data_IF_145090794821
#
_entry.id   IF_145090794821
#
_cell.length_a   1.000
_cell.length_b   1.000
_cell.length_c   1.000
_cell.angle_alpha   90.00
_cell.angle_beta   90.00
_cell.angle_gamma   90.00
#
_symmetry.space_group_name_H-M   'P 1'
#
loop_
_entity.id
_entity.type
_entity.pdbx_description
1 polymer ?
#
# COMPACT_ATOMS: atom_id res chain seq x y z
N UNK A 1 -7.38 -13.50 11.71
CA UNK A 1 -6.73 -12.97 10.43
C UNK A 1 -5.22 -13.61 10.15
N UNK A 2 -5.69 -14.15 8.65
CA UNK A 2 -4.32 -14.91 8.52
C UNK A 2 -3.01 -13.89 8.48
N UNK A 3 -2.08 -14.56 8.67
CA UNK A 3 -0.52 -13.92 8.93
C UNK A 3 0.20 -13.07 7.90
N UNK A 4 -0.23 -13.37 6.48
CA UNK A 4 -0.22 -12.89 5.37
C UNK A 4 -0.99 -11.27 5.70
N UNK A 5 -1.82 -11.20 5.78
CA UNK A 5 -3.04 -10.17 5.99
C UNK A 5 -1.73 -9.26 6.62
N UNK A 6 -1.51 -9.62 8.30
CA UNK A 6 -0.99 -8.96 9.05
C UNK A 6 0.52 -7.94 8.63
N UNK A 7 0.96 -9.22 7.37
CA UNK A 7 2.53 -8.94 6.90
C UNK A 7 2.10 -7.48 5.77
N UNK A 8 1.03 -7.56 5.03
CA UNK A 8 0.45 -6.34 4.01
C UNK A 8 0.44 -5.31 4.92
N UNK A 9 -0.81 -5.48 5.75
CA UNK A 9 -0.87 -4.24 6.67
C UNK A 9 0.24 -3.55 6.93
N UNK A 10 1.08 -4.37 7.24
CA UNK A 10 2.77 -4.23 8.05
C UNK A 10 3.07 -2.99 6.82
N UNK A 11 3.43 -3.38 5.59
CA UNK A 11 4.08 -2.88 4.31
C UNK A 11 3.20 -2.08 3.85
N UNK A 12 2.07 -1.95 3.72
CA UNK A 12 1.25 -0.38 3.77
C UNK A 12 1.35 0.41 4.73
N UNK A 13 1.51 0.75 6.09
CA UNK A 13 2.11 1.55 6.68
C UNK A 13 3.45 2.09 6.37
N UNK A 14 3.90 0.91 6.74
CA UNK A 14 5.76 1.51 6.23
C UNK A 14 5.52 2.41 5.06
N UNK A 15 4.46 2.41 3.67
CA UNK A 15 4.68 2.60 2.59
C UNK A 15 4.42 3.95 2.58
N UNK A 16 2.89 3.97 3.52
CA UNK A 16 2.34 5.18 4.06
C UNK A 16 3.11 6.29 4.41
N UNK A 17 3.39 5.97 5.54
CA UNK A 17 4.52 6.53 5.99
C UNK A 17 5.43 7.57 5.03
N UNK A 18 6.60 6.53 4.17
CA UNK A 18 7.22 6.71 3.28
C UNK A 18 6.82 7.73 2.32
N UNK A 19 5.62 7.21 1.99
CA UNK A 19 4.83 8.30 0.65
C UNK A 19 4.86 9.90 1.72
N UNK A 20 4.17 10.25 2.48
CA UNK A 20 3.86 10.81 3.38
C UNK A 20 5.61 12.17 4.03
N UNK A 21 6.67 10.99 3.99
CA UNK A 21 7.90 11.94 3.63
C UNK A 21 8.23 12.44 2.48
N UNK A 22 8.22 11.80 1.57
CA UNK A 22 8.58 11.81 0.15
C UNK A 22 7.83 12.94 -0.22
N UNK A 23 6.60 12.95 -0.11
CA UNK A 23 5.76 14.36 -0.77
C UNK A 23 5.62 15.56 0.62
N UNK A 24 6.42 15.86 1.40
CA UNK A 24 6.73 16.72 2.02
C UNK A 24 7.66 17.64 1.45
N UNK A 25 6.86 19.20 1.18
CA UNK A 25 7.32 20.11 0.60
C UNK A 25 7.45 19.98 -1.35
N UNK A 26 6.83 18.92 -2.09
CA UNK A 26 6.81 18.85 -3.10
C UNK A 26 5.29 18.51 -3.79
N UNK A 27 5.22 18.62 -5.27
CA UNK A 27 3.77 18.63 -5.70
C UNK A 27 3.53 17.00 -5.83
N UNK A 28 2.53 16.70 -6.21
CA UNK A 28 1.70 15.94 -5.68
C UNK A 28 1.93 14.65 -7.68
N UNK A 29 1.98 15.70 -8.22
CA UNK A 29 2.65 15.13 -9.80
C UNK A 29 4.23 14.89 -9.73
N UNK A 30 5.01 15.39 -8.63
CA UNK A 30 6.19 15.06 -8.51
C UNK A 30 6.51 13.29 -8.56
N UNK A 31 7.62 13.29 -9.92
CA UNK A 31 7.90 11.93 -10.09
C UNK A 31 8.34 11.06 -9.06
N UNK A 32 9.07 11.49 -8.15
CA UNK A 32 9.11 10.39 -7.01
C UNK A 32 8.10 10.30 -5.89
N UNK A 33 7.33 11.06 -6.46
CA UNK A 33 5.64 10.64 -5.34
C UNK A 33 4.93 9.94 -5.74
N UNK A 34 5.10 10.09 -7.01
CA UNK A 34 4.23 9.83 -8.03
C UNK A 34 4.45 8.12 -8.06
N UNK A 35 5.85 7.69 -8.02
CA UNK A 35 6.66 6.37 -7.72
C UNK A 35 6.45 6.41 -6.49
N UNK A 36 6.35 6.27 -5.31
CA UNK A 36 6.10 6.51 -3.97
C UNK A 36 4.95 5.55 -3.87
N UNK A 37 3.99 6.64 -4.80
CA UNK A 37 2.18 6.29 -4.72
C UNK A 37 1.79 4.91 -5.18
N UNK A 38 2.35 4.81 -6.64
CA UNK A 38 2.54 3.61 -7.08
C UNK A 38 2.86 2.18 -6.29
N UNK A 39 3.86 2.24 -5.83
CA UNK A 39 4.37 1.49 -4.76
C UNK A 39 3.37 0.97 -3.79
N UNK A 40 2.83 2.11 -2.95
CA UNK A 40 1.84 1.64 -1.95
C UNK A 40 0.71 0.88 -2.71
N UNK A 41 0.09 1.52 -4.08
CA UNK A 41 -1.25 1.10 -4.35
C UNK A 41 -0.76 -0.12 -5.19
N UNK A 42 0.28 -0.96 -5.51
CA UNK A 42 0.66 -2.50 -5.52
C UNK A 42 0.25 -3.13 -4.66
N UNK A 43 0.75 -2.88 -3.24
CA UNK A 43 0.37 -3.83 -1.91
C UNK A 43 -1.01 -3.38 -1.57
N UNK A 44 -1.87 -2.61 -1.94
CA UNK A 44 -2.99 -2.43 -1.39
C UNK A 44 -3.92 -3.21 -2.49
N UNK A 45 -3.49 -3.26 -3.60
CA UNK A 45 -4.28 -4.04 -4.66
C UNK A 45 -3.70 -5.88 -4.52
N UNK A 46 -2.39 -6.20 -4.06
CA UNK A 46 -2.40 -7.34 -3.44
C UNK A 46 -3.20 -7.56 -2.23
N UNK A 47 -3.91 -6.55 -1.13
CA UNK A 47 -4.35 -6.75 0.01
C UNK A 47 -5.97 -7.18 -0.23
N UNK A 48 -6.44 -6.35 -1.06
CA UNK A 48 -7.83 -6.22 -1.86
C UNK A 48 -8.16 -7.51 -2.26
N UNK A 49 -7.32 -8.13 -3.11
CA UNK A 49 -7.64 -9.28 -4.17
C UNK A 49 -7.43 -10.13 -2.83
N UNK A 50 -6.63 -10.35 -1.61
CA UNK A 50 -6.52 -11.45 -0.47
C UNK A 50 -8.21 -11.04 0.50
N UNK A 51 -8.13 -10.11 0.83
CA UNK A 51 -9.71 -9.88 1.13
C UNK A 51 -10.95 -10.30 0.22
N UNK A 52 -10.97 -10.65 -1.01
CA UNK A 52 -12.07 -10.79 -1.83
C UNK A 52 -12.07 -12.33 -2.20
N UNK A 53 -10.44 -12.89 -2.02
CA UNK A 53 -10.29 -14.81 -1.93
C UNK A 53 -10.94 -15.21 -0.91
N UNK A 54 -10.33 -14.37 0.69
CA UNK A 54 -11.00 -14.71 1.49
C UNK A 54 -12.36 -14.93 1.96
N UNK A 55 -13.30 -13.62 1.08
CA UNK A 55 -14.97 -13.39 1.31
C UNK A 55 -15.16 -14.80 0.38
N UNK A 56 -14.81 -14.91 -0.70
CA UNK A 56 -15.36 -16.54 -1.98
C UNK A 56 -15.29 -17.66 -1.21
N UNK A 57 -14.46 -17.50 -0.31
CA UNK A 57 -14.18 -18.92 0.55
C UNK A 57 -14.52 -19.00 1.54
N UNK A 58 -15.32 -18.07 1.99
CA UNK A 58 -17.01 -18.22 3.17
C UNK A 58 -17.97 -18.56 2.63
#
# INVERSE_FOLDING_TARGET
MSQTINHLIKQIEELRLNLIKIKEGRSYTDPEVVAASQALDEVLDKYQELLLKNRREM
#
